data_IF_136727615660
#
_entry.id   IF_136727615660
#
_cell.length_a   1.000
_cell.length_b   1.000
_cell.length_c   1.000
_cell.angle_alpha   90.00
_cell.angle_beta   90.00
_cell.angle_gamma   90.00
#
_symmetry.space_group_name_H-M   'P 1'
#
loop_
_entity.id
_entity.type
_entity.pdbx_description
1 polymer ?
#
# COMPACT_ATOMS: atom_id res chain seq x y z
N UNK A 1 -11.61 25.59 2.13
CA UNK A 1 -10.38 25.30 0.99
C UNK A 1 -9.58 24.31 2.01
N UNK A 2 -8.88 24.78 3.18
CA UNK A 2 -7.82 23.74 4.12
C UNK A 2 -8.35 22.63 3.87
N UNK A 3 -9.47 22.47 4.27
CA UNK A 3 -10.29 21.21 5.28
C UNK A 3 -10.23 20.26 3.99
N UNK A 4 -10.53 20.71 2.84
CA UNK A 4 -11.05 19.91 1.54
C UNK A 4 -8.78 19.61 0.93
N UNK A 5 -8.02 19.98 1.38
CA UNK A 5 -6.78 19.73 1.36
C UNK A 5 -6.48 18.69 2.17
N UNK A 6 -6.34 19.08 2.95
CA UNK A 6 -6.16 17.64 4.22
C UNK A 6 -7.11 16.24 4.38
N UNK A 7 -8.38 16.60 4.09
CA UNK A 7 -8.64 15.46 3.67
C UNK A 7 -7.63 14.76 2.31
N UNK A 8 -7.95 15.00 1.33
CA UNK A 8 -6.87 15.06 0.36
C UNK A 8 -5.63 14.31 0.53
N UNK A 9 -4.67 15.09 1.39
CA UNK A 9 -3.29 14.43 1.65
C UNK A 9 -3.67 12.89 2.48
N UNK A 10 -4.54 13.56 3.58
CA UNK A 10 -5.26 11.76 3.85
C UNK A 10 -5.49 10.98 3.28
N UNK A 11 -6.32 10.70 2.71
CA UNK A 11 -6.86 9.82 1.27
C UNK A 11 -5.16 9.48 1.04
N UNK A 12 -4.64 10.51 0.11
CA UNK A 12 -3.52 10.45 -0.44
C UNK A 12 -2.28 8.94 0.74
N UNK A 13 -1.92 9.24 1.54
CA UNK A 13 -1.57 8.90 2.26
C UNK A 13 -1.67 7.32 2.58
N UNK A 14 -3.30 7.28 2.83
CA UNK A 14 -4.00 6.12 2.80
C UNK A 14 -3.65 5.00 1.62
N UNK A 15 -3.95 5.69 0.61
CA UNK A 15 -3.58 4.94 -0.58
C UNK A 15 -2.34 4.79 -0.93
N UNK A 16 -1.44 4.90 -0.32
CA UNK A 16 -0.05 4.69 -0.21
C UNK A 16 0.34 3.70 0.70
N UNK A 17 -0.32 3.88 1.56
CA UNK A 17 -0.12 2.33 2.51
C UNK A 17 -0.55 1.17 1.85
N UNK A 18 -1.89 1.21 0.99
CA UNK A 18 -2.50 0.05 0.38
C UNK A 18 -1.96 -0.22 -1.09
N UNK A 19 -0.52 0.71 -1.42
CA UNK A 19 -0.55 0.30 -3.12
C UNK A 19 0.45 -0.76 -2.17
N UNK A 20 1.35 -0.70 -1.20
CA UNK A 20 2.67 -1.74 -1.13
C UNK A 20 2.19 -2.94 -1.20
N UNK A 21 1.33 -3.63 -0.28
CA UNK A 21 0.73 -4.94 -0.88
C UNK A 21 0.35 -5.06 -1.87
N UNK A 22 -0.18 -4.54 -2.50
CA UNK A 22 -1.14 -4.47 -3.93
C UNK A 22 0.20 -4.51 -4.76
N UNK A 23 1.17 -3.63 -4.42
CA UNK A 23 2.40 -3.90 -5.60
C UNK A 23 2.70 -4.92 -5.95
N UNK A 24 3.11 -5.49 -4.25
CA UNK A 24 3.85 -6.75 -4.29
C UNK A 24 3.07 -8.24 -4.37
N UNK A 25 1.61 -8.40 -4.35
CA UNK A 25 0.86 -9.27 -4.81
C UNK A 25 0.54 -9.29 -6.39
N UNK A 26 0.73 -7.81 -6.74
CA UNK A 26 0.48 -7.90 -8.40
C UNK A 26 1.86 -8.38 -8.65
N UNK A 27 3.22 -8.22 -8.26
CA UNK A 27 4.66 -8.61 -8.93
C UNK A 27 4.45 -9.69 -8.45
N UNK A 28 3.99 -10.87 -7.74
CA UNK A 28 3.77 -12.24 -7.30
C UNK A 28 2.89 -13.41 -8.31
N UNK A 29 1.75 -11.98 -8.65
CA UNK A 29 1.22 -12.49 -9.95
C UNK A 29 1.04 -12.73 -11.35
N UNK A 30 1.94 -11.72 -11.22
CA UNK A 30 2.78 -12.01 -13.33
C UNK A 30 3.95 -13.04 -13.29
N UNK A 31 4.35 -12.79 -11.72
CA UNK A 31 5.94 -14.03 -11.81
C UNK A 31 5.35 -15.37 -11.60
N UNK A 32 4.35 -15.41 -11.06
CA UNK A 32 3.05 -17.07 -11.30
C UNK A 32 2.38 -17.03 -12.94
N UNK A 33 2.13 -16.53 -13.32
CA UNK A 33 0.92 -16.65 -14.61
C UNK A 33 1.92 -17.44 -15.83
N UNK A 34 3.36 -17.58 -15.93
CA UNK A 34 3.76 -18.71 -16.15
C UNK A 34 3.95 -19.59 -16.24
N UNK A 35 3.65 -19.75 -15.16
CA UNK A 35 3.38 -21.16 -14.24
C UNK A 35 2.23 -22.33 -14.20
N UNK A 36 1.08 -21.47 -14.60
CA UNK A 36 -0.77 -21.96 -14.55
C UNK A 36 -1.18 -21.73 -15.79
N UNK A 37 -2.16 -22.40 -16.12
CA UNK A 37 -3.29 -22.86 -17.45
C UNK A 37 -4.21 -22.18 -17.04
N UNK A 38 -4.15 -20.78 -16.27
CA UNK A 38 -5.01 -20.18 -16.24
C UNK A 38 -5.01 -18.52 -16.72
N UNK A 39 -5.71 -17.74 -17.44
CA UNK A 39 -5.83 -16.59 -18.16
C UNK A 39 -5.44 -15.43 -16.99
N UNK A 40 -4.58 -14.73 -17.82
CA UNK A 40 -3.76 -13.42 -16.66
C UNK A 40 -4.82 -12.82 -15.91
N UNK A 41 -6.03 -12.59 -16.85
CA UNK A 41 -6.64 -11.86 -15.84
C UNK A 41 -7.54 -12.58 -14.89
N UNK A 42 -7.48 -13.94 -14.37
CA UNK A 42 -8.05 -14.61 -13.24
C UNK A 42 -7.01 -14.67 -12.44
N UNK A 43 -5.77 -15.05 -12.89
CA UNK A 43 -4.46 -15.11 -11.94
C UNK A 43 -4.30 -13.81 -11.65
N UNK A 44 -4.27 -12.45 -12.14
CA UNK A 44 -4.08 -11.57 -11.41
C UNK A 44 -5.52 -10.99 -10.64
N UNK A 45 -6.39 -11.47 -10.82
CA UNK A 45 -7.90 -11.33 -9.62
C UNK A 45 -7.58 -11.64 -8.48
N UNK A 46 -7.00 -13.10 -8.54
CA UNK A 46 -6.67 -14.06 -7.35
C UNK A 46 -5.72 -13.29 -6.32
N UNK A 47 -4.50 -12.49 -7.43
CA UNK A 47 -3.46 -11.89 -6.19
C UNK A 47 -3.88 -10.85 -5.82
N UNK A 48 -4.24 -10.05 -6.59
CA UNK A 48 -4.49 -8.52 -6.77
C UNK A 48 -5.96 -8.50 -5.28
N UNK A 49 -6.58 -9.52 -5.60
CA UNK A 49 -7.87 -8.96 -4.48
C UNK A 49 -7.10 -9.50 -2.65
N UNK A 50 -6.62 -10.36 -2.00
CA UNK A 50 -6.31 -10.14 -1.32
C UNK A 50 -4.49 -9.30 -0.75
N UNK A 51 -4.15 -8.68 -1.80
CA UNK A 51 -3.47 -8.07 -1.70
C UNK A 51 -4.02 -6.23 -1.41
N UNK A 52 -5.14 -5.80 -1.99
CA UNK A 52 -6.06 -4.53 -2.00
C UNK A 52 -6.97 -4.70 -0.71
N UNK A 53 -7.24 -5.93 0.00
CA UNK A 53 -7.37 -6.65 1.51
C UNK A 53 -7.08 -6.31 2.55
N UNK A 54 -5.91 -6.95 2.37
CA UNK A 54 -4.56 -6.73 3.23
C UNK A 54 -3.99 -5.02 3.73
N UNK A 55 -4.04 -4.45 2.65
CA UNK A 55 -3.97 -2.96 2.15
C UNK A 55 -4.50 -2.62 2.72
N UNK A 56 -5.82 -2.73 3.09
CA UNK A 56 -7.05 -1.36 3.16
C UNK A 56 -7.25 -1.71 5.10
N UNK A 57 -6.88 -3.10 5.65
CA UNK A 57 -6.74 -3.35 6.93
C UNK A 57 -5.29 -2.99 7.40
N UNK A 58 -4.56 -2.72 6.49
CA UNK A 58 -3.06 -2.47 7.37
C UNK A 58 -2.98 -0.76 7.36
N UNK A 59 -3.51 0.08 6.03
CA UNK A 59 -3.90 1.32 5.91
C UNK A 59 -4.90 1.50 7.19
N UNK A 60 -5.59 1.22 7.57
CA UNK A 60 -6.64 1.29 8.59
C UNK A 60 -6.23 0.96 9.90
N UNK A 61 -5.54 0.23 9.97
CA UNK A 61 -4.78 -0.02 11.26
C UNK A 61 -3.97 1.06 11.64
N UNK A 62 -2.96 1.60 10.76
CA UNK A 62 -1.84 2.59 10.67
C UNK A 62 -2.69 3.86 11.01
N UNK A 63 -4.00 4.06 10.32
CA UNK A 63 -5.10 5.34 10.66
C UNK A 63 -5.16 5.54 11.84
N UNK A 64 -5.58 4.44 12.60
CA UNK A 64 -5.98 4.54 14.38
C UNK A 64 -5.24 4.03 15.19
N UNK A 65 -3.76 3.51 14.79
CA UNK A 65 -3.40 3.65 15.94
C UNK A 65 -1.61 4.55 15.96
N UNK A 66 -1.09 4.40 14.48
CA UNK A 66 -0.09 5.97 14.95
C UNK A 66 -0.53 7.05 14.23
N UNK A 67 -1.79 7.19 12.97
CA UNK A 67 -1.79 8.20 12.26
C UNK A 67 -1.20 8.43 10.93
N UNK A 68 -1.97 8.28 9.58
CA UNK A 68 -0.96 8.49 8.77
C UNK A 68 0.33 9.34 8.47
N UNK A 69 0.22 10.68 9.16
CA UNK A 69 0.89 11.78 9.08
C UNK A 69 2.03 11.55 9.75
N UNK A 70 1.94 10.56 10.96
CA UNK A 70 3.03 10.45 11.91
C UNK A 70 3.92 9.14 11.17
N UNK A 71 3.13 8.34 10.98
CA UNK A 71 3.69 7.21 10.25
C UNK A 71 4.32 7.59 8.76
N UNK A 72 4.34 8.13 7.61
CA UNK A 72 5.24 8.49 6.67
C UNK A 72 6.81 9.62 7.10
N UNK A 73 6.07 10.18 8.31
CA UNK A 73 7.22 10.85 8.88
C UNK A 73 8.52 9.86 9.36
N UNK A 74 7.97 8.84 10.41
CA UNK A 74 9.10 8.01 10.60
C UNK A 74 9.47 7.20 9.61
N UNK A 75 8.69 6.66 8.24
CA UNK A 75 9.28 6.31 7.04
C UNK A 75 10.50 7.18 6.35
N UNK A 76 10.05 8.61 6.95
CA UNK A 76 11.25 9.24 5.54
C UNK A 76 11.98 9.53 6.60
N UNK A 77 12.15 9.66 7.92
CA UNK A 77 12.73 10.32 8.77
C UNK A 77 13.53 9.06 9.57
N UNK A 78 13.39 7.79 8.93
CA UNK A 78 14.74 6.59 9.30
C UNK A 78 15.56 6.98 8.66
N UNK A 79 16.80 6.94 9.51
CA UNK A 79 18.35 7.23 9.50
C UNK A 79 18.72 6.58 8.19
N UNK A 80 18.42 4.91 7.91
CA UNK A 80 18.48 4.87 7.18
C UNK A 80 17.63 5.50 5.38
N UNK A 81 17.15 5.91 5.51
CA UNK A 81 16.54 6.99 4.38
C UNK A 81 16.99 7.97 4.01
N UNK A 82 16.54 8.97 5.47
CA UNK A 82 17.32 10.23 5.50
C UNK A 82 18.76 10.46 5.17
N UNK A 83 19.82 9.46 5.63
CA UNK A 83 20.97 9.39 5.15
C UNK A 83 21.82 9.97 6.29
N UNK A 84 21.64 10.17 7.70
CA UNK A 84 21.78 11.25 8.86
C UNK A 84 22.68 10.04 9.52
N UNK A 85 24.25 10.23 9.99
CA UNK A 85 24.80 9.57 10.91
C UNK A 85 25.20 11.03 11.50
#
# INVERSE_FOLDING_TARGET
MIRLLGLLVVSLLWLGVIASPVLVSSILGVAVFQMVEFSFGLVMLFFITPGILIGVLWAEKVRRGVGLIAFWGRLVGHPEIDGSR
#
